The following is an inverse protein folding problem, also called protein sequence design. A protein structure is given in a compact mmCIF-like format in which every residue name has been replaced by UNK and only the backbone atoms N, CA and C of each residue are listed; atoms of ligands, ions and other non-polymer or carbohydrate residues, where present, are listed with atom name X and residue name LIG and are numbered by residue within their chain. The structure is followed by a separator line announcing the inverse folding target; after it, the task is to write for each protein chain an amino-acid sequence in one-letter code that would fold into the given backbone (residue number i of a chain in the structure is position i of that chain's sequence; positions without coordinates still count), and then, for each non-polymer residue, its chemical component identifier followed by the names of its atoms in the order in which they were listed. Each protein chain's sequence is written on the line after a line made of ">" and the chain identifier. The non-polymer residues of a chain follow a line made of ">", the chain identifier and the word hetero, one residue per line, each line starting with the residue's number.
data_IF_709083318451
#
_entry.id   IF_709083318451
#
_cell.length_a   1.000
_cell.length_b   1.000
_cell.length_c   1.000
_cell.angle_alpha   90.00
_cell.angle_beta   90.00
_cell.angle_gamma   90.00
#
_symmetry.space_group_name_H-M   'P 1'
#
loop_
_entity.id
_entity.type
_entity.pdbx_description
1 polymer ?
#
# COMPACT_ATOMS: atom_id res chain seq x y z
N UNK A 1 12.00 23.05 0.34
CA UNK A 1 11.02 23.33 0.63
C UNK A 1 10.51 22.57 1.51
N UNK A 2 10.04 22.91 2.48
CA UNK A 2 9.37 21.89 3.89
C UNK A 2 8.17 21.71 3.20
N UNK A 3 7.99 20.67 2.95
CA UNK A 3 5.93 20.11 2.23
C UNK A 3 5.39 19.76 4.03
N UNK A 4 4.03 19.80 3.76
CA UNK A 4 3.10 19.57 4.49
C UNK A 4 3.81 17.86 5.60
N UNK A 5 4.00 16.97 4.77
CA UNK A 5 3.99 15.81 5.14
C UNK A 5 5.61 16.01 6.00
N UNK A 6 6.47 16.66 5.43
CA UNK A 6 7.82 16.44 6.26
C UNK A 6 7.60 17.61 7.90
N UNK A 7 6.78 18.42 7.49
CA UNK A 7 6.41 19.46 9.14
C UNK A 7 5.63 18.66 10.05
N UNK A 8 4.38 17.40 9.37
CA UNK A 8 3.74 16.87 10.40
C UNK A 8 4.50 15.74 10.81
N UNK A 9 5.55 15.40 10.44
CA UNK A 9 6.58 14.40 10.84
C UNK A 9 7.39 14.59 12.16
N UNK A 10 8.06 15.86 11.64
CA UNK A 10 8.95 16.58 12.18
C UNK A 10 7.88 16.84 13.72
N UNK A 11 6.90 17.83 13.25
CA UNK A 11 6.26 17.51 15.20
C UNK A 11 5.71 16.38 15.57
N UNK A 12 5.74 15.18 15.00
CA UNK A 12 5.82 14.44 15.59
C UNK A 12 6.74 13.09 16.22
N UNK A 13 8.11 13.73 15.92
CA UNK A 13 9.43 13.51 16.22
C UNK A 13 9.63 12.18 15.63
N UNK A 14 8.48 12.27 14.24
CA UNK A 14 9.40 10.81 13.47
C UNK A 14 10.61 11.34 12.32
N UNK A 15 11.83 10.75 12.70
CA UNK A 15 12.40 10.30 11.65
C UNK A 15 12.38 10.34 10.15
N UNK A 16 12.72 10.93 9.11
CA UNK A 16 12.60 10.64 7.91
C UNK A 16 13.57 10.91 7.24
N UNK A 17 13.82 11.11 6.22
CA UNK A 17 14.50 10.98 4.56
C UNK A 17 13.48 11.56 3.76
N UNK A 18 14.29 12.84 3.00
CA UNK A 18 13.72 13.53 1.95
C UNK A 18 14.48 13.36 0.93
N UNK A 19 14.02 12.78 -0.53
CA UNK A 19 14.38 12.41 -1.39
C UNK A 19 13.42 13.34 -2.19
N UNK A 20 14.53 14.64 -3.55
CA UNK A 20 13.59 15.19 -4.15
C UNK A 20 14.02 14.73 -5.42
N UNK A 21 13.00 14.98 -6.60
CA UNK A 21 13.26 14.46 -8.53
C UNK A 21 12.67 15.59 -9.01
N UNK A 22 13.13 15.46 -10.14
CA UNK A 22 12.43 16.20 -11.53
C UNK A 22 11.13 15.90 -11.77
N UNK A 23 10.08 15.82 -11.77
CA UNK A 23 8.88 16.08 -12.12
C UNK A 23 8.66 16.23 -13.66
N UNK A 24 8.05 14.95 -14.49
CA UNK A 24 7.90 14.73 -15.81
C UNK A 24 6.44 14.91 -15.51
N UNK A 25 5.44 16.02 -15.69
CA UNK A 25 3.96 16.08 -15.88
C UNK A 25 3.55 14.94 -16.81
N UNK A 26 3.98 14.27 -17.42
CA UNK A 26 3.28 13.61 -18.76
C UNK A 26 3.48 12.18 -18.03
N UNK A 27 4.08 12.08 -16.79
CA UNK A 27 4.74 10.45 -16.25
C UNK A 27 4.83 10.70 -14.99
N UNK A 28 3.65 11.20 -14.03
CA UNK A 28 3.47 10.72 -12.78
C UNK A 28 3.96 9.24 -12.03
N UNK A 29 3.79 8.33 -12.75
CA UNK A 29 3.64 6.80 -11.89
C UNK A 29 4.57 6.63 -11.08
N UNK A 30 4.55 5.70 -10.13
CA UNK A 30 4.97 5.41 -9.30
C UNK A 30 6.20 4.63 -9.53
N UNK A 31 6.17 4.03 -10.87
CA UNK A 31 7.52 3.10 -11.52
C UNK A 31 8.62 4.60 -11.96
N UNK A 32 8.11 5.30 -12.69
CA UNK A 32 8.96 6.37 -12.67
C UNK A 32 10.08 7.11 -11.58
N UNK A 33 8.78 7.54 -10.16
CA UNK A 33 9.65 7.80 -9.18
C UNK A 33 10.40 7.09 -8.37
N UNK A 34 10.08 5.89 -8.52
CA UNK A 34 11.07 4.80 -7.97
C UNK A 34 12.71 5.08 -8.22
N UNK A 35 12.59 4.91 -10.01
CA UNK A 35 13.68 5.19 -10.90
C UNK A 35 14.58 6.42 -10.33
N UNK A 36 13.62 7.60 -10.17
CA UNK A 36 14.29 9.22 -10.04
C UNK A 36 15.05 8.95 -8.67
N UNK A 37 14.32 7.79 -7.42
CA UNK A 37 14.77 8.46 -6.14
C UNK A 37 15.85 6.80 -6.00
N UNK A 38 16.02 6.13 -6.93
CA UNK A 38 16.66 5.21 -6.02
C UNK A 38 16.57 3.92 -5.38
N UNK A 39 14.84 3.49 -5.58
CA UNK A 39 14.24 2.56 -4.63
C UNK A 39 13.62 1.55 -5.94
N UNK A 40 13.86 0.24 -5.25
CA UNK A 40 12.82 -0.20 -5.78
C UNK A 40 11.32 -0.43 -5.77
N UNK A 41 10.41 -0.67 -7.14
CA UNK A 41 9.16 -0.02 -7.28
C UNK A 41 8.31 -0.40 -5.76
N UNK A 42 8.55 -1.53 -5.37
CA UNK A 42 7.73 -2.16 -4.49
C UNK A 42 7.80 -1.88 -3.29
N UNK A 43 9.19 -0.73 -2.76
CA UNK A 43 9.23 -0.07 -1.83
C UNK A 43 8.83 1.30 -1.80
N UNK A 44 8.31 1.47 -2.76
CA UNK A 44 8.00 3.28 -3.06
C UNK A 44 6.15 2.88 -3.20
N UNK A 45 5.63 3.68 -1.99
CA UNK A 45 3.97 3.65 -1.83
C UNK A 45 3.04 4.57 -2.27
N UNK A 46 2.18 4.57 -3.15
CA UNK A 46 1.19 5.48 -4.05
C UNK A 46 0.52 5.21 -3.19
N UNK A 47 -0.01 6.61 -2.67
CA UNK A 47 -1.64 6.98 -1.82
C UNK A 47 -2.70 7.49 -2.66
N UNK A 48 -3.54 6.69 -2.52
CA UNK A 48 -4.72 6.81 -3.53
C UNK A 48 -6.16 7.29 -2.93
N UNK A 49 -6.58 8.29 -3.27
CA UNK A 49 -8.03 8.23 -2.42
C UNK A 49 -9.08 7.82 -2.99
N UNK A 50 -9.75 6.77 -2.42
CA UNK A 50 -10.48 6.01 -2.68
C UNK A 50 -12.48 6.17 -2.18
N UNK A 51 -13.66 5.97 -2.89
CA UNK A 51 -14.62 5.74 -2.41
C UNK A 51 -15.28 4.51 -1.95
N UNK A 52 -16.11 4.32 -0.98
CA UNK A 52 -17.09 3.36 -0.32
C UNK A 52 -18.46 3.60 -0.55
N UNK A 53 -18.69 4.71 -1.70
CA UNK A 53 -19.82 5.03 -2.23
C UNK A 53 -19.77 6.99 -1.51
N UNK A 54 -21.36 7.63 -1.86
CA UNK A 54 -21.73 8.96 -1.19
C UNK A 54 -20.83 9.32 0.32
N UNK A 55 -20.30 10.38 0.04
CA UNK A 55 -19.73 10.66 1.46
C UNK A 55 -18.60 9.69 2.50
N UNK A 56 -18.35 8.65 1.68
CA UNK A 56 -17.20 7.83 2.22
C UNK A 56 -16.51 7.66 1.33
N UNK A 57 -15.31 8.27 2.01
CA UNK A 57 -13.91 8.03 1.50
C UNK A 57 -12.59 7.94 2.36
N UNK A 58 -11.41 7.18 1.89
CA UNK A 58 -10.56 6.44 2.40
C UNK A 58 -9.23 6.62 1.65
N UNK A 59 -8.30 6.31 2.06
CA UNK A 59 -6.90 6.17 1.47
C UNK A 59 -6.52 4.62 1.32
N UNK A 60 -6.24 4.26 0.39
CA UNK A 60 -5.31 3.47 0.51
C UNK A 60 -3.79 3.13 0.11
N UNK A 61 -2.94 2.93 0.41
CA UNK A 61 -1.55 2.97 0.08
C UNK A 61 -1.16 1.41 -0.11
N UNK A 62 -0.56 1.60 -1.55
CA UNK A 62 -0.06 0.45 -1.99
C UNK A 62 1.73 0.73 -3.04
N UNK A 63 2.15 -0.61 -2.62
CA UNK A 63 2.93 -0.71 -3.39
C UNK A 63 2.75 -0.15 -5.02
N UNK A 64 4.30 0.78 -6.13
CA UNK A 64 4.11 1.56 -6.82
C UNK A 64 4.45 0.36 -7.91
N UNK A 65 5.06 -0.50 -7.98
CA UNK A 65 3.96 -1.66 -9.09
C UNK A 65 3.23 -2.93 -8.69
N UNK A 66 2.45 -2.56 -8.22
CA UNK A 66 0.73 -3.01 -7.62
C UNK A 66 -0.02 -2.52 -7.84
N UNK A 67 -0.91 -3.41 -8.14
CA UNK A 67 -2.74 -2.78 -8.72
C UNK A 67 -3.72 -3.02 -7.34
N UNK A 68 -4.10 -1.70 -6.75
CA UNK A 68 -5.17 -2.01 -5.84
C UNK A 68 -6.36 -2.91 -6.24
N UNK A 69 -6.63 -3.62 -5.48
CA UNK A 69 -7.55 -4.57 -5.66
C UNK A 69 -9.12 -4.05 -5.00
N UNK A 70 -9.88 -3.29 -5.38
CA UNK A 70 -11.08 -2.83 -4.31
C UNK A 70 -11.83 -3.91 -3.63
N UNK A 71 -11.89 -4.64 -4.57
CA UNK A 71 -12.96 -6.13 -3.22
C UNK A 71 -12.07 -6.43 -2.35
N UNK A 72 -10.60 -6.64 -2.11
CA UNK A 72 -9.63 -6.48 -1.00
C UNK A 72 -9.87 -5.57 0.05
N UNK A 73 -10.18 -3.94 -0.90
CA UNK A 73 -9.96 -2.54 0.15
C UNK A 73 -11.27 -2.82 0.69
N UNK A 74 -12.61 -3.20 0.38
CA UNK A 74 -13.90 -2.79 0.43
C UNK A 74 -13.97 -4.05 1.47
N UNK A 75 -13.50 -4.96 1.36
CA UNK A 75 -13.48 -6.60 2.58
C UNK A 75 -12.49 -5.74 4.04
N UNK A 76 -11.37 -5.11 4.19
CA UNK A 76 -10.65 -4.67 4.64
C UNK A 76 -11.19 -3.51 5.55
N UNK A 77 -11.81 -2.73 4.75
CA UNK A 77 -12.56 -1.28 5.19
C UNK A 77 -14.21 -1.92 5.66
N UNK A 78 -14.35 -2.88 5.60
CA UNK A 78 -16.20 -2.98 6.09
C UNK A 78 -17.06 -2.71 5.33
N UNK A 79 -16.39 -1.91 3.90
CA UNK A 79 -17.78 -1.71 2.86
C UNK A 79 -18.30 -2.79 1.89
N UNK A 80 -19.33 -2.90 1.33
CA UNK A 80 -19.81 -3.50 0.43
C UNK A 80 -19.23 -2.96 -1.15
N UNK A 81 -18.23 -1.95 -1.42
CA UNK A 81 -17.89 -1.70 -2.87
C UNK A 81 -16.30 -1.09 -2.39
N UNK A 82 -15.87 -0.27 -3.35
CA UNK A 82 -14.70 0.27 -2.65
C UNK A 82 -14.30 0.58 -4.92
N UNK A 83 -14.42 1.68 -5.18
CA UNK A 83 -13.83 2.46 -6.23
C UNK A 83 -12.73 3.41 -6.22
N UNK A 84 -11.89 3.66 -7.39
CA UNK A 84 -11.53 5.13 -7.00
C UNK A 84 -12.22 6.33 -7.18
N UNK A 85 -12.05 7.26 -6.29
CA UNK A 85 -12.70 8.67 -6.02
C UNK A 85 -12.36 9.43 -7.58
N UNK A 86 -13.20 10.09 -8.10
CA UNK A 86 -13.18 10.64 -9.41
C UNK A 86 -11.69 11.88 -8.83
N UNK A 87 -11.01 12.27 -10.27
CA UNK A 87 -10.07 12.83 -10.35
C UNK A 87 -10.29 14.15 -10.02
N UNK A 88 -11.52 15.03 -9.83
CA UNK A 88 -12.45 16.05 -9.65
C UNK A 88 -12.58 16.00 -8.11
N UNK A 89 -12.56 15.22 -7.13
CA UNK A 89 -13.06 15.00 -5.94
C UNK A 89 -11.12 15.20 -5.19
N UNK A 90 -10.58 14.89 -5.85
CA UNK A 90 -8.82 14.41 -4.87
C UNK A 90 -8.43 15.59 -3.97
N UNK A 91 -8.20 16.79 -5.27
CA UNK A 91 -7.61 18.72 -4.60
C UNK A 91 -9.25 18.77 -3.72
N UNK A 92 -10.30 19.20 -3.80
CA UNK A 92 -11.25 19.60 -2.76
C UNK A 92 -11.23 18.75 -1.42
N UNK A 93 -11.12 17.53 -1.04
CA UNK A 93 -11.08 16.51 -0.06
C UNK A 93 -9.86 16.29 0.45
N UNK A 94 -8.67 16.15 0.19
CA UNK A 94 -7.67 16.50 0.37
C UNK A 94 -6.45 17.58 0.39
N UNK A 95 -6.84 18.22 -0.48
CA UNK A 95 -5.90 19.36 -0.60
C UNK A 95 -5.06 19.16 -1.58
N UNK A 96 -4.54 17.81 -2.11
CA UNK A 96 -3.24 17.81 -2.74
C UNK A 96 -3.56 17.34 -4.36
N UNK A 97 -2.93 17.60 -5.27
CA UNK A 97 -3.31 16.93 -6.45
C UNK A 97 -2.84 15.80 -6.95
N UNK A 98 -2.81 15.12 -7.75
CA UNK A 98 -2.61 13.96 -8.46
C UNK A 98 -1.11 14.00 -8.77
N UNK A 99 -0.07 12.73 -8.22
CA UNK A 99 1.32 12.36 -7.84
C UNK A 99 2.08 13.19 -6.64
N UNK A 100 1.02 14.02 -6.29
CA UNK A 100 1.55 14.56 -4.52
C UNK A 100 0.59 14.48 -3.73
N UNK A 101 -0.49 13.52 -3.39
CA UNK A 101 -1.23 12.99 -2.55
C UNK A 101 -0.62 12.15 -1.34
N UNK A 102 -0.89 12.59 -0.37
CA UNK A 102 -0.40 12.52 1.19
C UNK A 102 -1.46 12.05 2.05
N UNK A 103 -1.44 11.06 2.88
CA UNK A 103 -2.61 11.15 4.25
C UNK A 103 -1.97 12.32 5.36
N UNK A 104 -0.85 12.96 4.86
CA UNK A 104 -0.27 13.31 6.16
C UNK A 104 -0.98 15.04 5.83
N UNK A 105 -1.69 15.37 6.91
CA UNK A 105 -2.42 16.82 6.53
C UNK A 105 -3.40 16.79 5.30
N UNK A 106 -4.05 15.86 5.34
CA UNK A 106 -5.47 15.64 4.21
C UNK A 106 -6.46 16.73 4.84
N UNK A 107 -7.58 17.51 4.60
CA UNK A 107 -8.20 18.32 4.70
C UNK A 107 -8.89 17.53 6.09
N UNK A 108 -9.56 15.86 5.73
CA UNK A 108 -10.16 15.25 7.34
C UNK A 108 -9.45 14.11 7.46
N UNK A 109 -9.48 13.21 8.74
CA UNK A 109 -8.78 12.62 8.69
C UNK A 109 -9.57 11.09 8.10
N UNK A 110 -9.31 10.91 6.87
CA UNK A 110 -9.56 10.02 6.26
C UNK A 110 -9.13 8.34 6.76
N UNK A 111 -9.76 7.61 7.20
CA UNK A 111 -9.42 5.75 7.29
C UNK A 111 -8.55 5.60 6.23
N UNK A 112 -7.25 4.99 6.96
CA UNK A 112 -6.01 4.95 6.36
C UNK A 112 -5.65 3.38 6.12
N UNK A 113 -5.86 2.27 5.06
CA UNK A 113 -5.55 1.10 4.72
C UNK A 113 -4.32 0.95 3.89
N UNK A 114 -3.40 0.75 4.44
CA UNK A 114 -1.80 0.00 3.86
C UNK A 114 -1.71 -0.95 3.22
N UNK A 115 -0.81 -1.31 2.03
CA UNK A 115 -1.18 -3.30 1.86
C UNK A 115 -0.25 -3.53 2.58
N UNK A 116 -0.05 -5.19 3.10
CA UNK A 116 0.48 -5.05 4.45
C UNK A 116 2.35 -5.50 4.13
N UNK A 117 2.43 -5.46 2.71
CA UNK A 117 3.94 -5.48 2.56
C UNK A 117 4.79 -4.10 2.79
N UNK A 118 4.58 -3.58 2.66
CA UNK A 118 4.63 -2.38 3.85
C UNK A 118 5.79 -2.69 4.99
N UNK A 119 5.25 -3.91 5.67
CA UNK A 119 6.49 -4.41 6.75
C UNK A 119 7.41 -5.20 6.43
N UNK A 120 7.89 -5.43 5.21
CA UNK A 120 8.74 -6.37 4.99
C UNK A 120 10.19 -5.37 4.27
N UNK A 121 9.97 -3.89 4.85
CA UNK A 121 11.10 -2.92 4.54
C UNK A 121 11.38 -2.52 5.23
N UNK A 122 12.78 -1.93 5.95
CA UNK A 122 12.84 -1.42 6.91
C UNK A 122 12.85 0.03 6.57
N UNK A 123 12.62 0.57 5.28
CA UNK A 123 12.28 1.75 4.98
C UNK A 123 11.27 1.81 3.50
N UNK A 124 10.17 2.39 3.51
CA UNK A 124 8.97 2.48 2.65
C UNK A 124 9.26 3.99 2.10
N UNK A 125 9.20 4.48 0.84
CA UNK A 125 8.98 5.92 0.41
C UNK A 125 7.39 6.16 0.10
N UNK A 126 7.02 7.18 0.67
CA UNK A 126 5.62 8.10 -0.06
C UNK A 126 5.06 9.54 -0.02
N UNK A 127 4.76 10.38 -0.60
CA UNK A 127 4.52 11.50 -0.65
C UNK A 127 4.32 12.00 -0.06
N UNK A 128 5.39 13.51 0.15
CA UNK A 128 5.35 13.94 1.29
C UNK A 128 4.53 15.04 1.15
N UNK A 129 3.51 15.30 -0.02
CA UNK A 129 2.50 16.15 -0.06
C UNK A 129 2.36 17.35 -1.48
N UNK A 130 4.03 16.81 -2.01
CA UNK A 130 4.18 17.56 -3.34
C UNK A 130 4.74 16.83 -4.28
N UNK A 131 4.49 17.49 -5.69
CA UNK A 131 5.08 16.22 -6.31
C UNK A 131 6.34 16.66 -6.52
N UNK A 132 7.30 15.91 -7.06
CA UNK A 132 8.92 16.12 -6.56
C UNK A 132 9.52 15.81 -5.54
N UNK A 133 8.52 15.31 -4.74
CA UNK A 133 9.34 14.99 -3.23
C UNK A 133 8.75 13.95 -2.56
N UNK A 134 9.74 13.00 -1.55
CA UNK A 134 9.39 11.38 -1.65
C UNK A 134 9.72 12.03 -0.16
N UNK A 135 9.04 11.01 0.71
CA UNK A 135 9.24 10.94 2.50
C UNK A 135 9.99 9.78 2.55
N UNK A 136 11.15 9.46 3.45
CA UNK A 136 11.48 8.05 3.54
C UNK A 136 11.20 7.81 4.79
N UNK A 137 10.67 7.00 5.26
CA UNK A 137 10.49 6.41 6.96
C UNK A 137 10.41 5.08 7.09
N UNK A 138 10.43 4.48 8.42
CA UNK A 138 10.16 3.33 8.81
C UNK A 138 8.62 3.05 8.28
N UNK A 139 8.21 1.61 7.98
CA UNK A 139 6.50 1.71 8.05
C UNK A 139 6.24 1.20 9.19
N UNK A 140 6.45 0.61 10.71
CA UNK A 140 6.03 0.83 11.69
C UNK A 140 6.08 2.27 12.07
N UNK A 141 6.78 3.37 11.77
CA UNK A 141 6.80 4.84 12.39
C UNK A 141 5.30 5.45 11.27
N UNK A 142 5.59 4.94 10.31
CA UNK A 142 4.28 5.51 8.84
C UNK A 142 3.05 4.84 9.34
N UNK A 143 3.01 3.90 9.81
CA UNK A 143 1.55 3.15 10.26
C UNK A 143 1.08 3.81 11.42
N UNK A 144 1.66 3.77 12.61
CA UNK A 144 1.80 4.90 13.83
C UNK A 144 1.28 6.21 13.62
N UNK A 145 2.23 7.09 12.70
CA UNK A 145 1.63 8.29 12.55
C UNK A 145 0.36 8.79 11.77
N UNK A 146 -0.08 7.91 11.12
CA UNK A 146 -1.50 7.57 10.12
C UNK A 146 -2.83 6.79 10.67
N UNK A 147 -2.27 6.25 11.60
CA UNK A 147 -3.10 5.45 12.24
C UNK A 147 -4.10 4.43 11.32
N UNK A 148 -2.79 3.55 10.60
CA UNK A 148 -3.11 3.20 9.34
C UNK A 148 -3.32 1.33 9.97
N UNK A 149 -4.76 1.00 9.42
CA UNK A 149 -4.48 -0.55 9.36
C UNK A 149 -4.00 -1.09 7.75
N UNK A 150 -3.04 -2.17 8.32
CA UNK A 150 -2.75 -3.46 6.79
C UNK A 150 -3.76 -3.76 6.87
N UNK A 151 -3.69 -4.69 5.01
CA UNK A 151 -4.38 -6.11 4.85
C UNK A 151 -3.55 -6.13 3.58
N UNK A 152 -3.98 -7.44 2.83
CA UNK A 152 -3.79 -7.58 1.45
C UNK A 152 -4.78 -6.49 0.89
N UNK A 153 -3.74 -5.61 0.03
CA UNK A 153 -5.03 -4.99 -0.68
C UNK A 153 -4.63 -4.91 -2.51
N UNK A 154 -3.66 -5.47 -2.75
CA UNK A 154 -3.41 -5.55 -4.12
C UNK A 154 -3.43 -6.54 -4.95
N UNK A 155 -3.85 -6.63 -6.43
CA UNK A 155 -4.56 -7.62 -7.06
C UNK A 155 -2.85 -8.54 -6.94
N UNK A 156 -3.48 -10.29 -7.41
CA UNK A 156 -2.58 -11.35 -7.31
C UNK A 156 -2.32 -10.88 -8.89
N UNK A 157 -0.94 -11.60 -8.95
CA UNK A 157 -0.83 -11.21 -10.47
C UNK A 157 -0.19 -12.29 -11.13
N UNK A 158 -0.81 -13.61 -10.99
CA UNK A 158 -1.02 -14.93 -11.25
C UNK A 158 0.73 -15.64 -11.19
N UNK A 159 1.86 -14.55 -10.34
CA UNK A 159 2.59 -15.75 -10.23
C UNK A 159 3.00 -15.76 -8.93
N UNK A 160 3.03 -17.06 -8.20
CA UNK A 160 3.53 -17.06 -6.64
C UNK A 160 3.90 -15.97 -5.84
N UNK A 161 3.15 -15.32 -5.43
CA UNK A 161 3.57 -13.66 -4.39
C UNK A 161 4.20 -14.53 -3.55
N UNK A 162 5.22 -14.36 -3.17
CA UNK A 162 5.71 -14.56 -1.72
C UNK A 162 5.01 -13.71 -0.05
N UNK A 163 3.62 -13.01 -0.70
CA UNK A 163 3.20 -13.00 0.18
C UNK A 163 2.57 -13.98 1.31
N UNK A 164 2.91 -13.55 2.66
CA UNK A 164 2.18 -14.43 3.32
C UNK A 164 0.92 -14.65 3.53
N UNK A 165 0.26 -15.04 2.91
CA UNK A 165 -1.81 -15.45 3.66
C UNK A 165 -1.16 -15.42 4.88
N UNK A 166 -1.79 -14.63 5.77
CA UNK A 166 -2.52 -14.65 6.95
C UNK A 166 -3.85 -15.29 7.03
N UNK A 167 -3.38 -16.85 7.71
CA UNK A 167 -4.93 -17.01 7.52
C UNK A 167 -5.00 -18.84 6.94
N UNK A 168 -4.12 -19.65 6.97
CA UNK A 168 -3.15 -20.94 6.03
C UNK A 168 -3.25 -21.70 7.52
N UNK A 169 -4.47 -22.04 7.65
CA UNK A 169 -4.16 -23.04 9.09
C UNK A 169 -3.77 -24.05 8.12
N UNK A 170 -3.03 -24.87 8.96
CA UNK A 170 -2.43 -26.13 8.12
C UNK A 170 -3.89 -26.88 8.47
N UNK A 171 -4.41 -27.63 7.31
CA UNK A 171 -5.11 -28.22 7.40
C UNK A 171 -4.49 -29.50 8.15
N UNK A 172 -5.30 -30.57 8.65
CA UNK A 172 -4.66 -31.65 8.72
C UNK A 172 -5.00 -32.74 7.46
N UNK A 173 -3.99 -32.84 7.19
CA UNK A 173 -3.42 -33.69 5.98
C UNK A 173 -3.17 -34.78 7.21
N UNK A 174 -4.94 -35.72 7.05
CA UNK A 174 -4.67 -37.33 7.44
C UNK A 174 -4.43 -38.73 6.10
N UNK A 175 -3.21 -38.42 5.64
CA UNK A 175 -2.48 -39.11 4.78
C UNK A 175 -2.63 -40.54 5.38
N UNK A 176 -3.88 -41.05 4.76
CA UNK A 176 -4.52 -42.82 5.11
C UNK A 176 -3.26 -43.09 3.55
N UNK A 177 -2.40 -43.52 4.15
CA UNK A 177 -1.29 -44.46 3.77
C UNK A 177 -1.93 -45.94 3.62
N UNK A 178 -2.48 -45.94 2.09
CA UNK A 178 -2.71 -47.59 1.81
C UNK A 178 -1.39 -48.15 1.14
N UNK A 179 -0.49 -48.47 2.11
CA UNK A 179 0.57 -49.52 1.24
C UNK A 179 -0.10 -50.56 0.23
N UNK A 180 -0.53 -50.90 -1.06
CA UNK A 180 -0.13 -52.24 -1.65
C UNK A 180 0.36 -53.11 -1.42
N UNK A 181 -0.22 -54.55 -0.62
CA UNK A 181 0.44 -55.39 -0.69
C UNK A 181 0.94 -56.32 -1.60
N UNK A 182 2.28 -56.49 -1.78
CA UNK A 182 3.42 -57.11 -2.39
C UNK A 182 3.13 -58.35 -2.14
N UNK A 183 1.90 -58.95 -3.37
CA UNK A 183 1.86 -60.58 -3.47
C UNK A 183 3.33 -61.20 -4.13
N UNK A 184 4.12 -61.84 -3.01
CA UNK A 184 5.17 -63.00 -3.26
C UNK A 184 4.54 -64.05 -4.34
N UNK A 185 4.92 -64.37 -5.10
CA UNK A 185 4.77 -65.46 -6.22
C UNK A 185 5.36 -66.36 -5.74
N UNK A 186 5.45 -67.63 -5.46
CA UNK A 186 6.43 -68.72 -5.02
C UNK A 186 5.77 -69.56 -6.52
N UNK A 187 6.81 -70.14 -7.00
CA UNK A 187 7.06 -70.91 -7.62
C UNK A 187 8.66 -71.53 -8.07
#
# INVERSE_FOLDING_TARGET
>A
MKTNGARILESLGVPFEVREYEVDPNDLSALTVAKKIGLPPEQVFKTLLTTGGPGVYLFAVVPGDAELDFKKLARAAGLRKAEMASLKEVQPLTGYIRGGVTVFGAKKPYPVYVDETAILFDRISVSAGARGVQLILSPEDYLRATAAQTADLTKDLGAPSLRFSSGARAGDHQDGDSIPAVQEDES
#
